data_IF_732439519217
#
_entry.id   IF_732439519217
#
_cell.length_a   1.000
_cell.length_b   1.000
_cell.length_c   1.000
_cell.angle_alpha   90.00
_cell.angle_beta   90.00
_cell.angle_gamma   90.00
#
_symmetry.space_group_name_H-M   'P 1'
#
loop_
_entity.id
_entity.type
_entity.pdbx_description
1 polymer ?
#
# COMPACT_ATOMS: atom_id res chain seq x y z
N UNK A 1 -38.95 1.56 -8.51
CA UNK A 1 -39.22 2.37 -7.80
C UNK A 1 -37.64 2.32 -6.92
N UNK A 2 -36.54 1.11 -7.04
CA UNK A 2 -35.29 1.64 -6.17
C UNK A 2 -34.23 2.52 -7.03
N UNK A 3 -34.14 2.97 -8.06
CA UNK A 3 -33.46 4.01 -8.83
C UNK A 3 -34.28 5.33 -7.77
N UNK A 4 -35.69 5.23 -7.97
CA UNK A 4 -36.25 6.43 -7.35
C UNK A 4 -35.70 6.67 -5.80
N UNK A 5 -35.85 5.82 -5.04
CA UNK A 5 -35.02 5.25 -3.66
C UNK A 5 -33.86 5.86 -3.40
N UNK A 6 -33.41 5.58 -4.07
CA UNK A 6 -31.44 5.91 -3.89
C UNK A 6 -31.45 7.50 -4.56
N UNK A 7 -32.10 7.60 -5.54
CA UNK A 7 -32.13 9.39 -6.03
C UNK A 7 -32.68 10.31 -4.94
N UNK A 8 -33.68 9.82 -4.46
CA UNK A 8 -34.27 11.01 -3.36
C UNK A 8 -33.68 10.82 -2.10
N UNK A 9 -34.19 9.97 -1.80
CA UNK A 9 -33.16 9.23 -0.01
C UNK A 9 -32.28 8.72 -0.09
N UNK A 10 -31.42 8.44 -0.55
CA UNK A 10 -29.42 8.11 -0.99
C UNK A 10 -29.33 6.68 -0.21
N UNK A 11 -30.53 5.96 -0.14
CA UNK A 11 -30.62 4.74 0.52
C UNK A 11 -31.74 3.84 -0.18
N UNK A 12 -31.84 2.53 0.40
CA UNK A 12 -32.94 1.89 -0.40
C UNK A 12 -33.94 1.97 0.83
N UNK A 13 -35.14 2.25 0.38
CA UNK A 13 -36.38 3.01 1.74
C UNK A 13 -37.34 2.15 1.13
N UNK A 14 -37.72 1.01 1.84
CA UNK A 14 -38.83 -0.18 1.26
C UNK A 14 -39.59 0.56 1.94
N UNK A 15 -40.55 0.96 2.49
CA UNK A 15 -41.56 1.82 2.82
C UNK A 15 -41.92 2.90 1.48
N UNK A 16 -40.88 3.32 1.49
CA UNK A 16 -41.15 4.38 0.34
C UNK A 16 -41.14 3.79 -1.29
N UNK A 17 -40.53 2.15 -1.47
CA UNK A 17 -40.81 1.63 -2.79
C UNK A 17 -42.18 0.89 -2.27
N UNK A 18 -42.62 0.96 -1.37
CA UNK A 18 -44.47 -0.01 -1.00
C UNK A 18 -45.03 1.23 -1.51
N UNK A 19 -44.80 2.20 -1.24
CA UNK A 19 -45.81 3.49 -1.55
C UNK A 19 -46.39 3.75 -3.18
N UNK A 20 -45.17 3.19 -3.83
CA UNK A 20 -44.70 3.98 -5.05
C UNK A 20 -45.22 1.93 -6.08
N UNK A 21 -45.18 1.27 -5.38
CA UNK A 21 -45.58 -0.14 -6.03
C UNK A 21 -47.15 -1.11 -5.73
N UNK A 22 -46.99 -0.73 -4.29
CA UNK A 22 -48.40 -1.22 -3.57
C UNK A 22 -47.84 -2.60 -3.75
N UNK A 23 -46.56 -3.10 -3.08
CA UNK A 23 -46.18 -4.58 -2.86
C UNK A 23 -45.51 -3.84 -1.09
N UNK A 24 -45.71 -4.89 -0.56
CA UNK A 24 -45.10 -5.25 0.83
C UNK A 24 -43.80 -5.67 0.58
N UNK A 25 -42.76 -5.25 1.71
CA UNK A 25 -41.56 -5.59 1.89
C UNK A 25 -40.73 -6.81 1.68
N UNK A 26 -41.58 -7.93 2.16
CA UNK A 26 -40.87 -9.34 1.34
C UNK A 26 -41.13 -9.37 0.06
N UNK A 27 -42.42 -9.12 -0.73
CA UNK A 27 -42.30 -9.16 -2.58
C UNK A 27 -41.15 -8.02 -3.32
N UNK A 28 -41.44 -7.00 -2.04
CA UNK A 28 -39.99 -6.24 -2.63
C UNK A 28 -38.54 -6.57 -2.78
N UNK A 29 -37.99 -6.99 -1.93
CA UNK A 29 -37.21 -8.14 -1.64
C UNK A 29 -36.54 -9.31 -2.21
N UNK A 30 -37.82 -10.40 -2.89
CA UNK A 30 -37.88 -11.08 -3.22
C UNK A 30 -37.29 -10.82 -5.01
N UNK A 31 -38.10 -9.83 -5.19
CA UNK A 31 -38.38 -9.06 -6.51
C UNK A 31 -36.80 -8.37 -7.11
N UNK A 32 -36.07 -8.00 -5.83
CA UNK A 32 -35.17 -7.25 -6.26
C UNK A 32 -33.97 -8.12 -5.62
N UNK A 33 -33.78 -9.92 -5.73
CA UNK A 33 -32.72 -10.52 -4.81
C UNK A 33 -31.49 -10.66 -5.63
N UNK A 34 -30.28 -9.60 -5.68
CA UNK A 34 -29.18 -9.93 -6.06
C UNK A 34 -28.84 -8.41 -6.64
N UNK A 35 -29.96 -7.22 -6.20
CA UNK A 35 -29.98 -6.22 -6.64
C UNK A 35 -29.52 -5.05 -5.33
N UNK A 36 -30.05 -6.09 -4.34
CA UNK A 36 -29.94 -5.16 -2.99
C UNK A 36 -30.17 -6.59 -2.25
N UNK A 37 -29.44 -6.00 -0.93
CA UNK A 37 -28.49 -7.43 0.18
C UNK A 37 -28.59 -7.04 1.51
N UNK A 38 -29.33 -8.33 2.35
CA UNK A 38 -29.29 -7.29 3.81
C UNK A 38 -28.33 -7.21 4.38
N UNK A 39 -28.07 -6.18 5.36
CA UNK A 39 -26.77 -5.70 5.59
C UNK A 39 -25.97 -6.30 6.72
N UNK A 40 -25.38 -6.91 7.37
CA UNK A 40 -25.43 -8.52 8.03
C UNK A 40 -25.00 -7.46 9.36
N UNK A 41 -24.22 -5.47 9.35
CA UNK A 41 -24.73 -4.95 10.68
C UNK A 41 -25.93 -4.13 10.95
N UNK A 42 -26.61 -4.48 10.61
CA UNK A 42 -27.62 -4.32 10.69
C UNK A 42 -28.53 -5.08 11.91
N UNK A 43 -29.07 -4.39 13.08
CA UNK A 43 -29.15 -5.25 14.19
C UNK A 43 -30.54 -4.46 14.32
N UNK A 44 -31.00 -3.45 14.22
CA UNK A 44 -32.68 -3.07 14.59
C UNK A 44 -32.31 -1.53 14.22
N UNK A 45 -33.58 -0.59 13.97
CA UNK A 45 -33.66 0.52 13.67
C UNK A 45 -33.20 1.70 14.10
N UNK A 46 -32.41 1.71 15.36
CA UNK A 46 -31.77 2.87 15.88
C UNK A 46 -29.89 2.35 15.46
N UNK A 47 -29.45 1.50 15.38
CA UNK A 47 -28.05 0.91 15.15
C UNK A 47 -27.50 1.54 14.30
N UNK A 48 -28.13 2.78 13.66
CA UNK A 48 -27.44 3.79 12.49
C UNK A 48 -26.80 2.88 11.11
N UNK A 49 -27.49 1.47 11.23
CA UNK A 49 -27.15 0.91 9.75
C UNK A 49 -28.25 0.51 9.14
N UNK A 50 -28.20 0.59 7.52
CA UNK A 50 -29.24 0.68 6.73
C UNK A 50 -29.47 -0.77 6.84
N UNK A 51 -30.24 -1.75 6.66
CA UNK A 51 -30.99 -2.67 6.50
C UNK A 51 -30.65 -3.33 5.20
N UNK A 52 -30.87 -2.64 3.94
CA UNK A 52 -30.41 -3.17 2.75
C UNK A 52 -29.52 -2.40 2.03
N UNK A 53 -29.02 -2.86 1.51
CA UNK A 53 -27.46 -2.36 0.75
C UNK A 53 -27.71 -2.45 -0.81
N UNK A 54 -27.77 -1.36 -1.92
CA UNK A 54 -27.58 -1.76 -3.28
C UNK A 54 -26.04 -2.43 -3.59
N UNK A 55 -26.29 -3.25 -4.56
CA UNK A 55 -25.44 -4.71 -4.42
C UNK A 55 -23.61 -3.58 -5.13
N UNK A 56 -24.05 -2.26 -6.23
CA UNK A 56 -22.79 -1.70 -6.13
C UNK A 56 -22.03 -1.33 -4.81
N UNK A 57 -22.69 -0.91 -3.65
CA UNK A 57 -22.49 -0.75 -2.56
C UNK A 57 -21.75 -2.02 -1.54
N UNK A 58 -22.63 -3.25 -1.60
CA UNK A 58 -22.33 -4.19 -0.90
C UNK A 58 -21.63 -5.10 -1.35
N UNK A 59 -21.29 -5.19 -2.84
CA UNK A 59 -20.22 -6.06 -3.65
C UNK A 59 -18.94 -5.25 -3.87
N UNK A 60 -18.64 -4.40 -3.35
CA UNK A 60 -17.36 -3.46 -3.33
C UNK A 60 -16.64 -3.05 -2.16
N UNK A 61 -15.31 -2.37 -2.04
CA UNK A 61 -15.07 -2.30 -1.19
C UNK A 61 -13.83 -3.47 -0.55
N UNK A 62 -13.67 -4.32 0.74
CA UNK A 62 -13.16 -5.28 1.72
C UNK A 62 -14.13 -6.23 1.37
N UNK A 63 -14.59 -6.72 0.00
CA UNK A 63 -15.51 -8.21 -0.47
C UNK A 63 -14.83 -9.41 0.85
N UNK A 64 -13.44 -9.00 0.94
CA UNK A 64 -13.11 -10.17 1.59
C UNK A 64 -13.33 -10.86 3.06
N UNK A 65 -13.73 -9.18 3.39
CA UNK A 65 -13.83 -9.61 4.96
C UNK A 65 -15.52 -9.59 4.92
N UNK A 66 -16.13 -9.10 3.96
CA UNK A 66 -17.46 -9.05 3.75
C UNK A 66 -18.12 -10.60 3.69
N UNK A 67 -17.52 -11.16 3.02
CA UNK A 67 -17.50 -12.55 2.35
C UNK A 67 -17.58 -13.58 3.53
N UNK A 68 -16.23 -13.11 4.51
CA UNK A 68 -16.12 -13.85 5.74
C UNK A 68 -17.18 -13.76 6.95
N UNK A 69 -17.72 -12.90 6.86
CA UNK A 69 -19.11 -12.46 7.94
C UNK A 69 -20.43 -12.57 7.12
N UNK A 70 -20.63 -12.53 5.76
CA UNK A 70 -21.73 -13.54 5.44
C UNK A 70 -21.79 -14.57 4.91
N UNK A 71 -20.62 -15.45 5.34
CA UNK A 71 -20.73 -16.97 5.32
C UNK A 71 -20.88 -17.33 6.81
N UNK A 72 -20.41 -16.57 7.66
CA UNK A 72 -20.93 -16.76 9.41
C UNK A 72 -22.23 -16.43 9.37
N UNK A 73 -22.80 -15.36 8.81
CA UNK A 73 -24.42 -15.35 9.51
C UNK A 73 -25.46 -15.93 8.37
N UNK A 74 -25.14 -16.58 7.46
CA UNK A 74 -25.68 -17.58 6.34
C UNK A 74 -25.29 -18.97 7.30
N UNK A 75 -24.68 -19.08 8.08
CA UNK A 75 -24.82 -20.45 8.71
C UNK A 75 -25.96 -20.52 9.62
N UNK A 76 -25.95 -19.27 10.30
CA UNK A 76 -27.05 -18.83 11.64
C UNK A 76 -28.76 -18.70 10.69
N UNK A 77 -28.52 -18.08 9.53
CA UNK A 77 -29.84 -17.45 9.01
C UNK A 77 -29.73 -17.66 7.75
N UNK A 78 -30.51 -18.47 7.01
CA UNK A 78 -30.34 -18.91 5.60
C UNK A 78 -30.54 -17.65 4.42
N UNK A 79 -31.22 -16.79 5.06
CA UNK A 79 -31.40 -15.43 4.09
C UNK A 79 -30.21 -14.48 3.98
N UNK A 80 -29.32 -15.25 4.07
CA UNK A 80 -27.86 -14.10 4.33
C UNK A 80 -27.10 -15.15 3.09
N UNK A 81 -27.28 -16.89 2.74
CA UNK A 81 -26.60 -17.37 1.61
C UNK A 81 -26.49 -16.51 0.31
N UNK A 82 -27.70 -15.76 0.22
CA UNK A 82 -27.15 -14.89 -1.54
C UNK A 82 -26.05 -14.06 -0.95
N UNK A 83 -26.07 -13.05 0.32
CA UNK A 83 -24.86 -12.95 0.13
C UNK A 83 -23.48 -13.28 -0.03
N UNK A 84 -23.15 -14.55 0.75
CA UNK A 84 -22.56 -15.30 0.54
C UNK A 84 -22.36 -15.50 -0.69
N UNK A 85 -22.60 -16.23 -1.62
CA UNK A 85 -22.78 -16.33 -2.81
C UNK A 85 -22.23 -15.34 -3.99
N UNK A 86 -23.04 -14.57 -3.68
CA UNK A 86 -22.74 -13.04 -4.16
C UNK A 86 -21.06 -12.73 -4.04
N UNK A 87 -21.10 -12.55 -2.93
CA UNK A 87 -19.65 -12.06 -2.36
C UNK A 87 -18.19 -13.12 -3.06
N UNK A 88 -18.93 -14.09 -3.03
CA UNK A 88 -17.69 -15.30 -3.54
C UNK A 88 -17.63 -15.17 -5.12
N UNK A 89 -18.61 -14.58 -5.63
CA UNK A 89 -18.73 -14.45 -7.41
C UNK A 89 -17.58 -12.78 -7.57
N UNK A 90 -17.97 -11.99 -6.67
CA UNK A 90 -16.72 -10.80 -6.45
C UNK A 90 -15.41 -11.02 -6.10
N UNK A 91 -14.98 -11.80 -5.32
CA UNK A 91 -13.54 -12.18 -4.95
C UNK A 91 -12.92 -11.63 -5.99
N UNK A 92 -11.51 -10.90 -5.47
CA UNK A 92 -10.31 -10.45 -6.74
C UNK A 92 -9.57 -12.02 -6.21
N UNK A 93 -9.03 -12.19 -7.64
CA UNK A 93 -7.88 -12.83 -7.60
C UNK A 93 -6.64 -12.75 -7.45
N UNK A 94 -6.25 -13.91 -6.51
CA UNK A 94 -4.44 -13.49 -5.61
C UNK A 94 -3.41 -13.15 -6.53
N UNK A 95 -2.90 -12.58 -6.26
CA UNK A 95 -1.60 -11.60 -7.23
C UNK A 95 -0.44 -13.11 -7.13
N UNK A 96 0.15 -13.52 -7.98
CA UNK A 96 1.16 -14.17 -7.74
C UNK A 96 2.21 -13.94 -8.05
N UNK A 97 3.71 -13.95 -6.91
CA UNK A 97 4.51 -13.29 -6.83
C UNK A 97 5.36 -12.40 -8.08
N UNK A 98 5.25 -12.85 -8.92
CA UNK A 98 5.28 -12.49 -10.31
C UNK A 98 4.61 -11.37 -10.90
N UNK A 99 3.44 -10.95 -10.28
CA UNK A 99 2.65 -10.12 -10.85
C UNK A 99 2.38 -8.54 -9.64
N UNK A 100 3.64 -9.03 -8.39
CA UNK A 100 3.58 -8.25 -7.53
C UNK A 100 4.72 -7.42 -7.47
N UNK A 101 4.99 -5.83 -8.19
CA UNK A 101 6.26 -5.02 -7.71
C UNK A 101 6.26 -4.82 -6.74
N UNK A 102 7.35 -5.20 -5.94
CA UNK A 102 7.87 -4.86 -5.03
C UNK A 102 9.38 -3.75 -5.05
N UNK A 103 8.94 -2.40 -4.72
CA UNK A 103 10.48 -1.87 -4.92
C UNK A 103 10.64 -0.70 -3.96
N UNK A 104 11.94 -0.65 -3.45
CA UNK A 104 12.70 0.28 -2.23
C UNK A 104 11.92 1.31 -2.30
N UNK A 105 11.23 1.25 -1.18
CA UNK A 105 10.65 2.66 -0.52
C UNK A 105 8.88 2.57 -0.51
N UNK A 106 8.62 0.88 -0.67
CA UNK A 106 6.73 0.62 -0.63
C UNK A 106 7.05 0.67 0.74
N UNK A 107 6.13 1.92 1.16
CA UNK A 107 5.75 2.28 2.60
C UNK A 107 5.26 1.05 3.51
N UNK A 108 4.86 -0.55 2.65
CA UNK A 108 4.29 -1.41 3.31
C UNK A 108 5.38 -2.56 3.94
N UNK A 109 6.76 -2.03 3.05
CA UNK A 109 7.65 -3.20 3.70
C UNK A 109 8.35 -3.28 5.14
N UNK A 110 8.64 -4.26 5.80
CA UNK A 110 8.79 -4.45 6.75
C UNK A 110 10.35 -3.77 6.64
N UNK A 111 10.77 -2.76 7.94
CA UNK A 111 12.43 -2.46 8.48
C UNK A 111 13.25 -3.53 8.39
N UNK A 112 12.75 -4.69 8.31
CA UNK A 112 13.50 -5.98 9.44
C UNK A 112 14.29 -6.23 7.76
N UNK A 113 13.28 -6.21 6.52
CA UNK A 113 13.57 -6.76 5.30
C UNK A 113 14.45 -5.83 4.55
N UNK A 114 14.44 -4.39 4.40
CA UNK A 114 15.10 -3.62 4.15
C UNK A 114 16.13 -3.07 4.71
N UNK A 115 16.78 -3.75 5.80
CA UNK A 115 17.73 -3.77 6.68
C UNK A 115 18.67 -5.26 6.25
N UNK A 116 17.85 -5.98 6.35
CA UNK A 116 18.62 -7.46 5.78
C UNK A 116 18.40 -7.30 3.95
N UNK A 117 18.37 -6.46 3.35
CA UNK A 117 19.07 -6.31 1.91
C UNK A 117 20.27 -5.75 1.50
N UNK A 118 20.02 -4.54 2.84
CA UNK A 118 21.37 -3.69 2.58
C UNK A 118 22.18 -4.67 3.33
N UNK A 119 22.33 -5.67 4.43
CA UNK A 119 23.44 -5.98 4.96
C UNK A 119 24.30 -7.55 3.78
N UNK A 120 23.20 -7.83 3.30
CA UNK A 120 23.89 -8.62 2.50
C UNK A 120 24.39 -8.38 1.16
N UNK A 121 23.70 -7.14 0.21
CA UNK A 121 24.01 -6.80 -0.42
C UNK A 121 25.28 -5.76 -0.52
N UNK A 122 25.47 -5.71 0.53
CA UNK A 122 26.78 -4.74 0.74
C UNK A 122 27.64 -5.46 1.47
N UNK A 123 27.37 -6.48 1.97
CA UNK A 123 28.26 -7.34 2.97
C UNK A 123 28.97 -6.95 3.86
N UNK A 124 27.79 -6.02 4.71
CA UNK A 124 28.11 -5.10 6.11
C UNK A 124 28.62 -5.87 7.07
N UNK A 125 30.05 -5.76 7.54
CA UNK A 125 30.05 -6.69 8.88
C UNK A 125 29.50 -6.56 9.98
N UNK A 126 29.27 -8.19 10.48
CA UNK A 126 28.46 -8.17 12.15
C UNK A 126 28.80 -6.90 13.16
N UNK A 127 30.23 -6.41 13.19
CA UNK A 127 30.53 -5.27 13.74
C UNK A 127 29.72 -4.01 13.24
N UNK A 128 29.58 -3.71 12.25
CA UNK A 128 28.70 -2.45 11.69
C UNK A 128 27.07 -2.81 12.22
N UNK A 129 26.45 -4.40 11.58
CA UNK A 129 25.40 -3.99 12.23
C UNK A 129 24.87 -3.99 13.43
N UNK A 130 25.48 -4.09 14.63
CA UNK A 130 25.24 -4.38 15.33
C UNK A 130 24.60 -2.78 16.05
N UNK A 131 24.70 -1.39 15.38
CA UNK A 131 24.49 -0.05 15.70
C UNK A 131 23.48 0.19 14.22
N UNK A 132 23.60 -0.10 13.24
CA UNK A 132 23.06 0.15 11.89
C UNK A 132 21.37 0.24 12.14
N UNK A 133 20.91 0.83 11.89
CA UNK A 133 19.33 0.95 12.10
C UNK A 133 18.23 1.24 10.97
N UNK A 134 17.24 0.99 10.58
CA UNK A 134 16.35 1.22 9.37
C UNK A 134 15.49 1.93 9.72
N UNK A 135 14.98 2.94 9.68
CA UNK A 135 13.63 3.86 10.76
C UNK A 135 12.59 4.26 9.45
N UNK A 136 11.39 3.82 9.33
CA UNK A 136 10.25 4.31 8.91
C UNK A 136 9.40 5.41 9.84
N UNK A 137 9.51 6.83 9.77
CA UNK A 137 8.12 7.34 10.05
C UNK A 137 7.14 7.27 9.46
N UNK A 138 5.87 7.05 10.39
CA UNK A 138 4.55 6.87 10.01
C UNK A 138 4.40 8.35 9.60
N UNK A 139 4.59 9.07 10.49
CA UNK A 139 4.08 10.35 11.04
C UNK A 139 4.29 11.07 9.55
N UNK A 140 6.15 11.41 9.44
CA UNK A 140 7.03 12.46 8.51
C UNK A 140 6.61 11.54 6.96
N UNK A 141 6.27 10.17 6.81
CA UNK A 141 6.56 9.42 5.49
C UNK A 141 8.15 9.44 5.28
N UNK A 142 9.40 9.15 6.54
CA UNK A 142 10.75 9.19 5.98
C UNK A 142 11.56 8.14 6.17
N UNK A 143 12.04 7.39 5.77
CA UNK A 143 12.94 6.40 5.80
C UNK A 143 14.48 7.14 6.11
N UNK A 144 15.09 6.23 7.51
CA UNK A 144 16.17 6.97 7.73
C UNK A 144 17.10 5.57 7.82
N UNK A 145 18.32 5.68 7.64
CA UNK A 145 19.50 4.63 7.98
C UNK A 145 20.38 5.48 9.00
N UNK A 146 20.37 4.89 10.40
CA UNK A 146 21.51 5.34 10.81
C UNK A 146 22.51 4.75 10.93
N UNK A 147 23.84 5.15 11.69
CA UNK A 147 25.18 5.35 11.91
C UNK A 147 25.56 4.47 10.18
N UNK A 148 25.25 4.79 9.31
CA UNK A 148 25.78 4.66 8.17
C UNK A 148 27.26 4.70 7.86
N UNK A 149 28.08 5.87 9.18
CA UNK A 149 29.28 5.74 9.10
C UNK A 149 30.33 4.25 9.73
N UNK A 150 29.41 3.60 10.39
CA UNK A 150 30.53 2.22 10.70
C UNK A 150 30.68 1.52 9.54
N UNK A 151 30.54 1.71 8.49
CA UNK A 151 30.86 0.82 7.52
C UNK A 151 31.52 1.68 6.33
N UNK A 152 32.59 2.51 6.83
CA UNK A 152 33.01 3.69 5.51
C UNK A 152 34.01 3.19 4.89
N UNK A 153 34.58 2.02 5.14
CA UNK A 153 35.56 0.89 4.40
C UNK A 153 35.08 -0.13 3.75
N UNK A 154 33.97 -0.49 3.38
CA UNK A 154 33.47 -1.42 2.62
C UNK A 154 33.13 -1.07 0.87
N UNK A 155 34.21 -1.48 0.73
CA UNK A 155 34.34 -1.68 -1.20
C UNK A 155 33.25 -1.87 -1.86
N UNK A 156 32.34 -2.51 -1.46
CA UNK A 156 31.16 -2.46 -1.98
C UNK A 156 29.84 -1.14 -1.78
N UNK A 157 30.31 -0.59 -0.47
CA UNK A 157 29.50 1.06 -0.66
C UNK A 157 30.42 2.10 -0.83
N UNK A 158 30.92 1.92 -1.88
CA UNK A 158 32.27 2.99 -1.98
C UNK A 158 32.21 2.96 -3.05
N UNK A 159 32.27 1.62 -4.12
CA UNK A 159 33.05 1.52 -5.30
C UNK A 159 31.52 0.70 -6.18
N UNK A 160 31.37 -0.36 -5.79
CA UNK A 160 29.88 -1.28 -6.59
C UNK A 160 28.73 -0.81 -6.68
N UNK A 161 27.83 -0.41 -5.16
CA UNK A 161 27.16 0.44 -5.46
C UNK A 161 26.75 1.78 -4.61
N UNK A 162 28.11 2.45 -4.82
CA UNK A 162 28.44 3.71 -4.27
C UNK A 162 29.18 4.64 -5.39
N UNK A 163 30.12 6.23 -5.04
CA UNK A 163 31.08 6.80 -5.63
C UNK A 163 31.97 6.71 -4.89
N UNK A 164 32.99 7.99 -4.59
CA UNK A 164 33.90 8.37 -3.92
C UNK A 164 32.75 10.06 -3.60
N UNK A 165 31.81 10.24 -3.87
CA UNK A 165 31.41 11.47 -3.33
C UNK A 165 30.12 11.09 -2.58
N UNK A 166 29.61 9.92 -2.37
CA UNK A 166 28.53 9.33 -2.38
C UNK A 166 28.21 7.90 -2.05
N UNK A 167 28.39 7.20 -0.76
CA UNK A 167 28.56 5.86 -0.61
C UNK A 167 26.74 5.54 -0.59
N UNK A 168 26.77 4.05 -0.64
CA UNK A 168 25.87 3.36 -1.22
C UNK A 168 24.63 3.56 -0.09
N UNK A 169 24.76 3.34 1.19
CA UNK A 169 23.91 3.70 2.22
C UNK A 169 23.12 4.98 1.93
N UNK A 170 23.66 6.40 1.48
CA UNK A 170 22.81 7.31 1.30
C UNK A 170 22.12 7.16 0.09
N UNK A 171 22.75 6.65 -1.14
CA UNK A 171 22.17 6.90 -2.67
C UNK A 171 20.05 5.89 -1.82
N UNK A 172 20.77 4.50 -0.97
CA UNK A 172 19.38 3.70 -0.54
C UNK A 172 18.70 4.61 0.32
N UNK A 173 19.50 4.99 1.36
CA UNK A 173 18.21 5.97 2.14
C UNK A 173 17.50 7.13 1.19
N UNK A 174 18.24 7.70 0.08
CA UNK A 174 17.33 8.72 -0.70
C UNK A 174 16.15 7.81 -1.87
N UNK A 175 16.51 6.58 -2.21
CA UNK A 175 16.09 5.74 -2.97
C UNK A 175 14.66 5.31 -2.02
N UNK A 176 14.82 4.66 -1.26
CA UNK A 176 13.32 4.73 -0.12
C UNK A 176 12.63 6.05 0.35
N UNK A 177 13.51 6.46 0.09
CA UNK A 177 12.61 8.18 0.08
C UNK A 177 11.76 8.70 -1.19
N UNK A 178 12.17 8.10 -2.63
CA UNK A 178 11.56 7.77 -3.07
C UNK A 178 12.40 9.22 -3.87
N UNK A 179 13.60 10.01 -3.85
CA UNK A 179 13.85 10.84 -4.32
C UNK A 179 15.23 10.21 -4.96
N UNK A 180 15.79 11.03 -6.10
CA UNK A 180 16.83 11.09 -7.03
C UNK A 180 18.18 11.84 -6.20
N UNK A 181 19.36 10.59 -6.61
CA UNK A 181 20.65 10.93 -6.25
C UNK A 181 20.92 12.44 -6.90
N UNK A 182 21.52 13.60 -6.07
CA UNK A 182 21.72 15.02 -6.56
C UNK A 182 23.51 15.18 -5.91
N UNK A 183 23.90 15.20 -6.65
CA UNK A 183 25.67 15.49 -5.90
C UNK A 183 26.11 17.14 -6.29
N UNK A 184 25.97 17.67 -5.45
CA UNK A 184 26.01 19.42 -5.87
C UNK A 184 27.85 19.41 -5.20
N UNK A 185 28.61 20.58 -6.49
CA UNK A 185 30.04 21.04 -5.64
C UNK A 185 29.19 22.60 -5.20
N UNK A 186 30.49 22.76 -4.61
CA UNK A 186 30.65 24.62 -3.91
C UNK A 186 31.46 25.09 -4.26
N UNK A 187 31.01 26.35 -4.77
CA UNK A 187 31.62 27.26 -5.37
C UNK A 187 31.73 28.93 -4.12
N UNK A 188 32.40 29.81 -4.65
CA UNK A 188 31.87 30.96 -4.05
C UNK A 188 31.62 32.35 -5.12
N UNK A 189 30.79 32.87 -4.88
CA UNK A 189 30.30 34.25 -5.78
C UNK A 189 30.90 35.35 -5.04
N UNK A 190 30.78 36.59 -6.17
CA UNK A 190 31.77 37.46 -5.61
C UNK A 190 31.50 38.12 -4.74
N UNK A 191 30.40 37.86 -3.66
CA UNK A 191 29.85 38.74 -2.63
C UNK A 191 30.90 37.52 -1.68
N UNK A 192 31.28 36.54 -1.58
CA UNK A 192 31.76 35.30 -0.61
C UNK A 192 31.19 34.15 0.09
N UNK A 193 29.68 34.26 -0.62
CA UNK A 193 28.87 33.44 -0.13
C UNK A 193 28.60 32.39 -0.79
N UNK A 194 28.57 31.01 -0.01
CA UNK A 194 28.90 29.77 -0.60
C UNK A 194 27.64 29.22 -1.50
N UNK A 195 27.64 29.04 -2.85
CA UNK A 195 26.58 28.34 -3.70
C UNK A 195 26.78 26.65 -4.15
N UNK A 196 25.91 26.12 -4.00
CA UNK A 196 25.63 25.05 -4.60
C UNK A 196 25.52 25.04 -5.84
N UNK A 197 26.18 24.19 -7.02
CA UNK A 197 26.18 24.15 -8.11
C UNK A 197 26.08 22.56 -8.51
N UNK A 198 25.10 22.27 -9.11
CA UNK A 198 24.94 20.23 -9.28
C UNK A 198 26.25 20.28 -10.59
N UNK A 199 26.97 19.09 -9.78
CA UNK A 199 27.57 18.63 -10.88
C UNK A 199 26.78 17.28 -11.67
N UNK A 200 26.58 17.91 -12.79
CA UNK A 200 25.67 16.92 -13.59
C UNK A 200 26.75 15.62 -14.00
N UNK A 201 27.61 15.39 -14.27
CA UNK A 201 28.97 14.14 -14.39
C UNK A 201 28.66 13.24 -13.20
N UNK A 202 28.96 13.83 -11.91
CA UNK A 202 29.10 13.18 -10.36
C UNK A 202 27.45 12.64 -10.20
N UNK A 203 26.60 13.51 -10.92
CA UNK A 203 24.98 13.11 -10.50
C UNK A 203 24.61 12.06 -11.46
N UNK A 204 24.85 12.02 -12.99
CA UNK A 204 24.58 10.87 -13.14
C UNK A 204 25.23 9.92 -13.04
N UNK A 205 26.91 9.69 -12.87
CA UNK A 205 27.09 8.39 -12.05
C UNK A 205 26.51 7.96 -10.64
N UNK A 206 26.05 8.49 -10.03
CA UNK A 206 25.35 8.22 -8.59
C UNK A 206 23.77 7.92 -9.02
N UNK A 207 23.13 8.03 -10.01
CA UNK A 207 22.00 7.72 -10.20
C UNK A 207 22.31 6.17 -11.25
N UNK A 208 22.84 6.21 -11.79
CA UNK A 208 23.04 4.71 -12.44
C UNK A 208 23.71 3.50 -11.39
N UNK A 209 24.28 3.95 -9.70
CA UNK A 209 24.33 2.79 -8.86
C UNK A 209 23.19 3.15 -8.12
N UNK A 210 21.95 4.04 -8.18
CA UNK A 210 20.90 4.11 -7.74
C UNK A 210 20.13 2.93 -8.50
N UNK A 211 20.40 2.73 -9.56
CA UNK A 211 19.00 1.79 -10.55
C UNK A 211 19.77 0.47 -10.31
N UNK A 212 21.18 0.11 -10.08
CA UNK A 212 21.98 -0.93 -9.80
C UNK A 212 21.42 -1.56 -8.42
N UNK A 213 21.14 -0.33 -7.48
CA UNK A 213 20.75 -1.05 -6.08
C UNK A 213 19.37 -1.40 -6.23
N UNK A 214 18.29 -0.31 -6.99
CA UNK A 214 16.84 -0.88 -7.26
C UNK A 214 17.07 -2.17 -8.43
N UNK A 215 18.03 -2.43 -9.25
CA UNK A 215 17.51 -3.67 -9.78
C UNK A 215 18.13 -4.70 -8.93
N UNK A 216 19.14 -4.93 -7.89
CA UNK A 216 19.51 -5.41 -6.85
C UNK A 216 18.46 -6.12 -6.01
N UNK A 217 17.86 -4.95 -5.05
CA UNK A 217 16.91 -5.20 -4.75
C UNK A 217 15.72 -5.92 -5.67
N UNK A 218 15.63 -5.42 -6.75
CA UNK A 218 14.13 -6.47 -7.74
C UNK A 218 14.58 -7.85 -7.51
N UNK A 219 15.90 -8.33 -7.88
CA UNK A 219 16.28 -9.59 -7.70
C UNK A 219 16.39 -10.45 -6.32
N UNK A 220 16.67 -9.74 -5.53
CA UNK A 220 16.80 -10.36 -4.12
C UNK A 220 15.68 -10.40 -3.15
N UNK A 221 14.43 -9.42 -3.34
CA UNK A 221 13.35 -9.56 -2.66
C UNK A 221 12.26 -10.98 -2.82
N UNK A 222 13.37 -11.42 -4.50
CA UNK A 222 12.46 -13.10 -4.72
C UNK A 222 13.49 -14.66 -4.39
N UNK A 223 14.88 -14.04 -4.03
CA UNK A 223 15.05 -15.31 -3.62
C UNK A 223 14.58 -15.57 -2.76
N UNK A 224 14.63 -17.08 -3.04
CA UNK A 224 14.25 -18.25 -2.06
C UNK A 224 15.36 -18.57 -0.79
#
# INVERSE_FOLDING_TARGET
ALALSIGEKAHVDMDYMGRLTGKDEETLFSDLKGVIFLNPAYTGENDGHEKYLPADEYLSGNVRQKWAVAQGKAEQDPQYQINAEALAQVQPTDLTASEISVRLGAIWLDTAYVRQFIFETLGTPRSAQWGMKVHYSKITGEWRIEDKNKDRGNVKAISTYGTKRVNAYEIIETTLNLKDVRIFDYQYDEEGRRIAVLNKKETAIAQSKQELIKDAFAEWIWKD
#
